data_IF_283886699732
#
_entry.id   IF_283886699732
#
_cell.length_a   1.000
_cell.length_b   1.000
_cell.length_c   1.000
_cell.angle_alpha   90.00
_cell.angle_beta   90.00
_cell.angle_gamma   90.00
#
_symmetry.space_group_name_H-M   'P 1'
#
loop_
_entity.id
_entity.type
_entity.pdbx_description
1 polymer ?
#
# COMPACT_ATOMS: atom_id res chain seq x y z
N UNK A 1 44.77 -53.31 -2.13
CA UNK A 1 44.28 -53.53 -3.48
C UNK A 1 42.53 -54.09 -3.30
N UNK A 2 41.94 -53.11 -2.75
CA UNK A 2 40.47 -53.68 -2.55
C UNK A 2 39.75 -53.77 -3.91
N UNK A 3 39.44 -55.04 -4.03
CA UNK A 3 38.40 -55.48 -5.19
C UNK A 3 37.10 -55.69 -4.17
N UNK A 4 36.36 -54.09 -3.99
CA UNK A 4 35.00 -54.05 -3.60
C UNK A 4 34.03 -55.21 -4.49
N UNK A 5 33.32 -56.30 -4.29
CA UNK A 5 32.76 -57.19 -5.37
C UNK A 5 31.54 -56.57 -5.59
N UNK A 6 31.82 -56.53 -7.14
CA UNK A 6 30.16 -56.10 -7.91
C UNK A 6 29.13 -56.34 -7.65
N UNK A 7 28.90 -57.88 -7.01
CA UNK A 7 27.75 -58.26 -6.70
C UNK A 7 27.27 -57.93 -5.48
N UNK A 8 27.78 -57.60 -4.97
CA UNK A 8 27.63 -57.17 -3.15
C UNK A 8 26.99 -56.27 -3.15
N UNK A 9 27.24 -55.18 -4.43
CA UNK A 9 26.33 -53.56 -4.79
C UNK A 9 25.29 -53.83 -5.28
N UNK A 10 25.30 -55.11 -6.39
CA UNK A 10 23.96 -55.57 -7.17
C UNK A 10 22.89 -56.32 -5.90
N UNK A 11 23.21 -56.87 -4.96
CA UNK A 11 22.42 -56.85 -3.93
C UNK A 11 21.68 -55.88 -3.25
N UNK A 12 22.81 -55.16 -2.90
CA UNK A 12 21.80 -53.86 -1.75
C UNK A 12 21.24 -52.96 -2.41
N UNK A 13 21.67 -52.74 -3.78
CA UNK A 13 20.86 -52.28 -4.57
C UNK A 13 19.27 -52.50 -5.01
N UNK A 14 19.30 -53.93 -5.21
CA UNK A 14 18.26 -54.60 -5.35
C UNK A 14 17.30 -55.05 -4.28
N UNK A 15 17.89 -55.00 -3.21
CA UNK A 15 17.17 -54.70 -1.73
C UNK A 15 16.11 -53.66 -1.19
N UNK A 16 17.11 -52.53 -1.69
CA UNK A 16 16.76 -51.20 -1.19
C UNK A 16 15.86 -50.76 -2.42
N UNK A 17 15.76 -51.35 -3.53
CA UNK A 17 14.64 -50.97 -4.39
C UNK A 17 13.38 -51.78 -3.94
N UNK A 18 13.22 -53.20 -3.31
CA UNK A 18 12.21 -53.70 -2.72
C UNK A 18 12.42 -53.31 -2.05
N UNK A 19 12.89 -52.62 -0.99
CA UNK A 19 12.06 -52.14 0.14
C UNK A 19 11.75 -50.55 0.04
N UNK A 20 11.91 -49.70 -0.93
CA UNK A 20 11.17 -48.83 -1.69
C UNK A 20 10.08 -48.76 -1.99
N UNK A 21 9.97 -50.42 -2.81
CA UNK A 21 8.46 -50.63 -3.22
C UNK A 21 7.34 -50.91 -2.27
N UNK A 22 8.29 -51.73 -1.74
CA UNK A 22 7.47 -51.98 -0.30
C UNK A 22 6.86 -51.59 0.54
N UNK A 23 7.74 -49.79 0.78
CA UNK A 23 7.38 -49.07 1.63
C UNK A 23 6.39 -47.74 1.03
N UNK A 24 6.30 -47.85 -0.55
CA UNK A 24 5.87 -47.18 -1.58
C UNK A 24 4.07 -47.98 -1.58
N UNK A 25 4.27 -49.28 -1.15
CA UNK A 25 2.97 -50.07 -1.42
C UNK A 25 2.15 -49.74 -0.52
N UNK A 26 3.14 -50.51 0.92
CA UNK A 26 2.19 -50.26 2.25
C UNK A 26 2.28 -48.41 2.40
N UNK A 27 3.14 -47.53 2.01
CA UNK A 27 2.57 -45.97 2.10
C UNK A 27 0.97 -45.80 1.23
N UNK A 28 1.17 -46.68 -0.31
CA UNK A 28 -0.76 -46.69 -1.17
C UNK A 28 -1.39 -47.86 0.09
N UNK A 29 -0.70 -48.37 0.43
CA UNK A 29 -1.92 -49.19 1.55
C UNK A 29 -2.74 -48.66 2.40
N UNK A 30 -2.21 -47.58 2.94
CA UNK A 30 -2.68 -46.34 4.05
C UNK A 30 -3.96 -45.67 3.49
N UNK A 31 -4.38 -45.17 2.25
CA UNK A 31 -5.38 -45.00 1.77
C UNK A 31 -6.48 -45.61 1.46
N UNK A 32 -6.51 -46.73 2.20
CA UNK A 32 -8.23 -47.02 2.88
C UNK A 32 -8.53 -45.91 3.28
N UNK A 33 -9.63 -45.31 2.89
CA UNK A 33 -10.23 -44.05 3.14
C UNK A 33 -10.89 -45.00 4.51
N UNK A 34 -10.81 -44.24 5.86
CA UNK A 34 -11.38 -45.00 7.05
C UNK A 34 -12.66 -43.99 6.56
N UNK A 35 -13.52 -44.58 6.23
CA UNK A 35 -14.65 -43.60 5.52
C UNK A 35 -16.04 -44.36 6.62
N UNK A 36 -15.33 -45.04 8.00
CA UNK A 36 -16.94 -45.40 9.21
C UNK A 36 -16.42 -44.59 10.35
N UNK A 37 -16.30 -43.24 9.88
CA UNK A 37 -16.54 -42.50 11.65
C UNK A 37 -17.87 -41.61 10.92
N UNK A 38 -19.03 -41.42 11.75
CA UNK A 38 -20.33 -40.90 11.39
C UNK A 38 -20.96 -39.97 10.83
N UNK A 39 -21.35 -40.39 9.82
CA UNK A 39 -22.01 -39.60 8.31
C UNK A 39 -22.53 -37.99 8.77
N UNK A 40 -23.09 -37.66 10.08
CA UNK A 40 -23.37 -36.82 10.28
C UNK A 40 -22.33 -35.62 10.86
N UNK A 41 -21.42 -35.97 11.24
CA UNK A 41 -20.77 -35.37 12.15
C UNK A 41 -19.57 -34.56 10.63
N UNK A 42 -19.68 -35.66 9.31
CA UNK A 42 -18.82 -34.90 8.60
C UNK A 42 -19.39 -33.36 7.93
N UNK A 43 -20.73 -34.03 7.26
CA UNK A 43 -21.58 -33.02 6.76
C UNK A 43 -21.70 -31.98 7.89
N UNK A 44 -21.73 -32.12 8.73
CA UNK A 44 -22.11 -30.72 9.47
C UNK A 44 -20.72 -29.61 9.41
N UNK A 45 -19.75 -30.70 9.83
CA UNK A 45 -18.35 -30.39 9.55
C UNK A 45 -18.69 -29.42 8.33
N UNK A 46 -19.03 -29.52 7.87
CA UNK A 46 -18.64 -29.03 6.21
C UNK A 46 -19.36 -27.97 6.22
N UNK A 47 -20.68 -28.04 6.53
CA UNK A 47 -21.62 -26.72 6.94
C UNK A 47 -21.06 -25.57 7.83
N UNK A 48 -20.53 -25.94 8.83
CA UNK A 48 -19.69 -25.54 9.81
C UNK A 48 -18.24 -24.53 9.26
N UNK A 49 -17.53 -25.08 8.23
CA UNK A 49 -16.93 -24.81 7.39
C UNK A 49 -17.37 -23.76 6.63
N UNK A 50 -18.11 -24.15 5.62
CA UNK A 50 -18.90 -23.02 5.09
C UNK A 50 -19.13 -21.90 5.52
N UNK A 51 -19.88 -21.92 6.76
CA UNK A 51 -20.41 -20.92 7.76
C UNK A 51 -19.01 -19.86 7.73
N UNK A 52 -18.40 -20.53 8.61
CA UNK A 52 -16.91 -19.20 9.22
C UNK A 52 -16.35 -19.03 7.79
N UNK A 53 -16.24 -19.84 6.86
CA UNK A 53 -14.98 -19.20 5.78
C UNK A 53 -15.93 -18.34 4.96
N UNK A 54 -17.04 -18.08 4.81
CA UNK A 54 -18.19 -16.83 4.13
C UNK A 54 -18.17 -16.11 4.73
N UNK A 55 -18.16 -16.14 5.96
CA UNK A 55 -18.17 -15.02 7.51
C UNK A 55 -17.05 -14.20 7.07
N UNK A 56 -15.31 -14.65 7.50
CA UNK A 56 -14.31 -14.61 7.45
C UNK A 56 -14.11 -14.00 5.99
N UNK A 57 -14.45 -14.54 4.68
CA UNK A 57 -14.15 -13.71 3.41
C UNK A 57 -14.81 -12.40 3.22
N UNK A 58 -16.09 -12.19 3.76
CA UNK A 58 -16.91 -11.36 3.98
C UNK A 58 -16.25 -10.31 4.92
N UNK A 59 -15.68 -10.55 6.07
CA UNK A 59 -15.07 -9.53 6.86
C UNK A 59 -13.95 -9.35 6.34
N UNK A 60 -13.19 -9.93 5.56
CA UNK A 60 -11.81 -9.50 4.70
C UNK A 60 -11.91 -8.52 3.75
N UNK A 61 -12.82 -8.90 2.94
CA UNK A 61 -13.70 -8.31 2.18
C UNK A 61 -14.07 -6.33 2.26
N UNK A 62 -14.62 -6.41 3.73
CA UNK A 62 -15.06 -5.54 4.06
C UNK A 62 -14.38 -4.53 4.84
N UNK A 63 -13.19 -5.38 5.45
CA UNK A 63 -12.15 -4.60 5.96
C UNK A 63 -11.50 -3.73 4.84
N UNK A 64 -10.90 -4.04 4.00
CA UNK A 64 -10.28 -3.77 2.58
C UNK A 64 -10.96 -2.85 1.85
N UNK A 65 -12.47 -2.63 2.16
CA UNK A 65 -13.06 -1.08 1.35
C UNK A 65 -13.12 -0.43 2.26
N UNK A 66 -13.46 -0.96 3.74
CA UNK A 66 -13.51 0.30 5.15
C UNK A 66 -12.13 1.02 4.85
N UNK A 67 -11.07 0.10 5.21
CA UNK A 67 -9.39 0.70 5.10
C UNK A 67 -9.35 1.81 4.15
N UNK A 68 -9.85 1.30 2.85
CA UNK A 68 -9.42 2.11 1.46
C UNK A 68 -10.30 3.58 1.44
N UNK A 69 -11.84 3.43 2.18
CA UNK A 69 -12.17 4.68 2.11
C UNK A 69 -12.00 5.33 3.23
N UNK A 70 -11.41 4.64 4.67
CA UNK A 70 -10.76 5.47 5.63
C UNK A 70 -9.46 6.49 5.23
N UNK A 71 -8.38 5.49 4.57
CA UNK A 71 -7.49 6.38 4.40
C UNK A 71 -7.81 7.66 3.47
N UNK A 72 -8.05 7.48 2.50
CA UNK A 72 -8.32 8.87 1.55
C UNK A 72 -8.48 10.32 2.42
N UNK A 73 -9.50 10.00 3.08
CA UNK A 73 -9.79 12.18 3.98
C UNK A 73 -8.95 11.98 4.67
N UNK A 74 -8.40 10.96 5.37
CA UNK A 74 -7.39 11.06 5.85
C UNK A 74 -5.84 11.45 6.01
N UNK A 75 -5.68 10.85 4.92
CA UNK A 75 -4.60 11.90 3.55
C UNK A 75 -4.84 12.80 3.60
N UNK A 76 -6.17 13.26 2.96
CA UNK A 76 -6.20 14.42 2.18
C UNK A 76 -6.23 16.17 3.43
N UNK A 77 -6.36 15.78 4.68
CA UNK A 77 -6.64 16.27 6.23
C UNK A 77 -4.87 16.27 6.16
N UNK A 78 -4.13 15.42 6.04
CA UNK A 78 -2.32 15.83 6.09
C UNK A 78 -2.31 16.25 5.02
N UNK A 79 -1.97 16.66 4.23
CA UNK A 79 -1.95 17.16 2.63
C UNK A 79 -2.52 18.51 3.11
N UNK A 80 -3.90 18.90 4.16
CA UNK A 80 -4.06 20.19 3.99
C UNK A 80 -3.39 21.20 5.34
N UNK A 81 -2.73 20.30 6.64
CA UNK A 81 -2.57 20.79 7.76
C UNK A 81 -0.86 20.97 7.24
N UNK A 82 0.04 20.36 5.76
CA UNK A 82 1.08 20.27 5.49
C UNK A 82 1.24 21.76 4.45
N UNK A 83 0.03 21.80 3.96
CA UNK A 83 0.09 23.35 2.57
C UNK A 83 0.02 24.43 3.85
N UNK A 84 -1.48 24.57 5.03
CA UNK A 84 -1.36 25.81 5.89
C UNK A 84 -0.20 25.82 6.11
N UNK A 85 0.57 24.37 7.28
CA UNK A 85 1.77 24.57 7.74
C UNK A 85 2.80 25.86 6.83
N UNK A 86 2.99 24.97 6.08
CA UNK A 86 3.90 25.70 4.47
C UNK A 86 3.92 27.07 4.35
N UNK A 87 2.80 27.35 4.36
CA UNK A 87 2.43 28.85 3.44
C UNK A 87 2.57 29.46 4.94
N UNK A 88 1.94 29.58 5.80
CA UNK A 88 2.29 30.31 7.19
C UNK A 88 3.57 30.30 7.16
N UNK A 89 4.86 29.24 7.45
CA UNK A 89 6.05 30.07 7.58
C UNK A 89 6.31 30.88 6.53
N UNK A 90 5.94 30.51 4.79
CA UNK A 90 6.54 31.40 3.71
C UNK A 90 6.12 32.56 3.55
N UNK A 91 5.31 33.23 4.41
CA UNK A 91 4.20 34.24 5.02
C UNK A 91 5.35 34.94 5.87
N UNK A 92 5.32 34.08 7.14
CA UNK A 92 6.91 34.38 8.44
C UNK A 92 7.63 35.06 7.96
N UNK A 93 8.57 33.95 6.40
CA UNK A 93 9.42 34.57 6.10
C UNK A 93 9.34 35.69 5.02
N UNK A 94 8.81 36.25 4.35
CA UNK A 94 8.49 37.07 3.37
C UNK A 94 8.10 38.06 3.86
N UNK A 95 7.45 38.16 5.02
CA UNK A 95 7.12 39.41 6.33
C UNK A 95 8.86 39.66 6.93
N UNK A 96 9.53 39.22 6.93
CA UNK A 96 10.42 38.78 7.99
C UNK A 96 11.39 39.70 6.66
N UNK A 97 11.51 39.49 5.83
CA UNK A 97 12.48 40.06 4.75
C UNK A 97 11.88 41.29 4.39
N UNK A 98 10.69 41.62 4.25
CA UNK A 98 9.97 42.65 3.86
C UNK A 98 11.04 43.86 4.84
N UNK A 99 10.74 43.51 6.34
CA UNK A 99 10.81 44.18 7.55
C UNK A 99 12.33 44.45 7.64
N UNK A 100 13.26 43.88 6.77
CA UNK A 100 14.60 44.07 6.83
C UNK A 100 14.80 44.82 5.92
N UNK A 101 14.26 44.80 4.39
CA UNK A 101 14.31 45.16 3.39
C UNK A 101 13.82 47.02 3.74
N UNK A 102 12.50 47.12 4.64
CA UNK A 102 12.79 48.47 5.01
C UNK A 102 13.51 49.45 5.92
N UNK A 103 13.63 48.28 6.89
CA UNK A 103 15.19 48.77 7.49
C UNK A 103 16.00 49.22 6.83
N UNK A 104 16.65 48.44 6.03
CA UNK A 104 18.03 48.79 4.97
C UNK A 104 17.54 50.26 4.21
N UNK A 105 16.86 49.89 3.95
CA UNK A 105 16.15 51.60 3.45
C UNK A 105 16.23 52.90 4.17
N UNK A 106 15.63 52.81 5.49
CA UNK A 106 15.32 53.53 6.13
C UNK A 106 16.78 53.98 6.59
N UNK A 107 17.62 52.49 6.71
CA UNK A 107 19.23 53.29 7.06
C UNK A 107 19.60 53.92 6.62
N UNK A 108 19.35 53.22 4.79
CA UNK A 108 20.69 54.38 3.78
C UNK A 108 19.93 56.18 3.72
N UNK A 109 18.41 55.92 3.78
CA UNK A 109 18.03 56.73 3.80
C UNK A 109 18.29 58.13 4.93
N UNK A 110 18.91 58.09 6.08
CA UNK A 110 19.21 58.58 7.56
C UNK A 110 20.68 58.91 6.62
N UNK A 111 21.64 58.73 5.67
CA UNK A 111 22.61 58.91 5.09
C UNK A 111 22.94 60.13 4.20
N UNK A 112 21.24 60.52 3.79
CA UNK A 112 21.26 61.25 2.65
C UNK A 112 21.27 60.25 1.17
N UNK A 113 21.11 59.27 1.02
CA UNK A 113 20.92 58.60 -0.28
C UNK A 113 19.57 58.22 -0.64
N UNK A 114 19.40 58.57 -2.05
CA UNK A 114 18.25 58.27 -2.62
C UNK A 114 18.17 56.97 -3.52
N UNK A 115 17.57 56.10 -2.45
CA UNK A 115 17.44 54.48 -2.52
C UNK A 115 15.98 54.22 -2.70
N UNK A 116 14.88 54.88 -3.11
CA UNK A 116 13.37 54.60 -2.47
C UNK A 116 13.59 54.04 -3.91
N UNK A 117 14.05 54.15 -5.39
CA UNK A 117 13.61 53.80 -5.88
C UNK A 117 14.38 51.64 -6.60
N UNK A 118 15.08 51.37 -4.93
CA UNK A 118 15.60 50.31 -4.95
C UNK A 118 14.58 49.22 -4.17
N UNK A 119 13.60 49.95 -3.65
CA UNK A 119 12.53 48.97 -3.15
C UNK A 119 11.01 49.33 -3.99
N UNK A 120 10.85 49.77 -4.75
CA UNK A 120 10.02 49.55 -5.40
C UNK A 120 9.36 48.48 -6.42
N UNK A 121 8.11 48.27 -5.90
CA UNK A 121 8.09 46.91 -6.75
C UNK A 121 8.20 45.82 -6.15
N UNK A 122 9.12 45.36 -4.57
CA UNK A 122 9.24 44.70 -3.92
C UNK A 122 8.01 44.08 -3.38
N UNK A 123 7.30 44.90 -2.90
CA UNK A 123 5.75 44.31 -1.95
C UNK A 123 4.78 43.73 -3.25
N UNK A 124 5.09 43.91 -4.51
CA UNK A 124 4.57 42.98 -5.46
C UNK A 124 4.89 41.62 -5.66
N UNK A 125 5.77 42.04 -5.98
CA UNK A 125 7.33 40.88 -6.42
C UNK A 125 6.89 39.68 -4.50
N UNK A 126 6.80 39.84 -3.65
CA UNK A 126 6.37 39.26 -2.46
C UNK A 126 5.12 38.30 -2.40
N UNK A 127 4.29 39.27 -3.05
CA UNK A 127 2.63 38.80 -3.44
C UNK A 127 3.29 37.62 -4.21
N UNK A 128 4.20 38.10 -5.02
CA UNK A 128 4.21 37.16 -6.48
C UNK A 128 4.69 35.85 -6.43
N UNK A 129 5.76 35.78 -5.13
CA UNK A 129 6.17 35.12 -4.69
C UNK A 129 5.49 34.11 -4.11
N UNK A 130 4.57 34.52 -2.87
CA UNK A 130 3.42 33.69 -1.71
C UNK A 130 2.25 33.24 -2.92
N UNK A 131 2.34 34.10 -3.84
CA UNK A 131 1.18 33.40 -5.17
C UNK A 131 1.25 32.13 -5.63
N UNK A 132 2.58 31.73 -6.38
CA UNK A 132 3.65 31.26 -7.08
C UNK A 132 3.31 30.14 -6.51
N UNK A 133 3.93 30.16 -5.05
CA UNK A 133 4.37 29.24 -4.16
C UNK A 133 3.19 28.03 -3.72
N UNK A 134 2.06 29.03 -3.12
CA UNK A 134 0.77 28.53 -2.94
C UNK A 134 0.15 27.99 -4.72
N UNK A 135 0.13 27.84 -5.17
CA UNK A 135 -0.39 27.46 -6.50
C UNK A 135 0.44 25.71 -6.55
N UNK A 136 2.15 26.61 -6.86
CA UNK A 136 2.72 25.21 -6.87
C UNK A 136 2.72 24.29 -5.60
N UNK A 137 2.03 24.28 -4.55
CA UNK A 137 1.93 23.85 -3.26
C UNK A 137 -0.09 22.60 -3.71
N UNK A 138 -0.42 22.93 -4.63
CA UNK A 138 -1.78 22.67 -5.12
C UNK A 138 -1.08 21.22 -5.65
N UNK A 139 -0.41 21.43 -6.32
CA UNK A 139 0.39 20.29 -7.23
C UNK A 139 0.90 19.08 -6.34
N UNK A 140 1.39 19.15 -5.25
CA UNK A 140 1.64 17.92 -4.21
C UNK A 140 0.66 17.06 -3.64
N UNK A 141 -0.56 18.44 -3.80
CA UNK A 141 -1.78 17.54 -3.10
C UNK A 141 -2.01 16.20 -4.23
N UNK A 142 -2.12 16.60 -5.81
CA UNK A 142 -2.17 16.03 -6.25
C UNK A 142 -1.83 14.32 -6.46
N UNK A 143 -0.43 14.44 -6.57
CA UNK A 143 0.06 13.28 -5.88
C UNK A 143 -0.59 12.35 -4.88
N UNK A 144 -0.87 12.87 -4.32
CA UNK A 144 -2.99 11.83 -3.17
C UNK A 144 -3.36 11.00 -4.14
N UNK A 145 -3.99 11.44 -5.07
CA UNK A 145 -5.10 11.02 -5.65
C UNK A 145 -4.43 9.80 -7.02
N UNK A 146 -3.37 9.60 -7.26
CA UNK A 146 -2.71 8.43 -8.10
C UNK A 146 -2.75 6.83 -7.19
N UNK A 147 -2.49 6.76 -6.10
CA UNK A 147 -3.28 5.82 -5.01
C UNK A 147 -4.38 5.04 -5.00
N UNK A 148 -5.47 5.77 -5.53
CA UNK A 148 -6.46 4.98 -5.02
C UNK A 148 -6.89 3.97 -5.66
N UNK A 149 -6.34 2.83 -5.42
CA UNK A 149 -7.18 1.36 -5.57
C UNK A 149 -8.52 0.81 -6.09
N UNK A 150 -8.07 0.31 -7.38
CA UNK A 150 -9.59 -0.29 -8.15
C UNK A 150 -9.92 -1.67 -6.96
N UNK A 151 -10.91 -1.63 -6.28
CA UNK A 151 -11.43 -2.39 -5.03
C UNK A 151 -12.76 -3.51 -6.26
N UNK A 152 -13.09 -3.54 -7.08
CA UNK A 152 -14.17 -3.86 -7.67
C UNK A 152 -13.69 -5.51 -8.18
N UNK A 153 -12.53 -5.62 -8.42
CA UNK A 153 -11.81 -6.38 -8.59
C UNK A 153 -11.87 -7.52 -7.65
N UNK A 154 -11.62 -7.18 -6.04
CA UNK A 154 -11.39 -7.94 -5.28
C UNK A 154 -12.41 -8.36 -4.99
N UNK A 155 -13.55 -7.63 -4.82
CA UNK A 155 -15.21 -7.80 -3.80
C UNK A 155 -15.71 -8.65 -4.86
N UNK A 156 -15.17 -8.80 -6.33
CA UNK A 156 -15.88 -9.68 -7.60
C UNK A 156 -15.03 -11.19 -6.94
N UNK A 157 -14.09 -11.13 -6.77
CA UNK A 157 -13.31 -12.39 -6.46
C UNK A 157 -13.88 -13.27 -5.28
N UNK A 158 -13.87 -12.51 -3.98
CA UNK A 158 -14.88 -12.79 -2.98
C UNK A 158 -16.31 -13.84 -2.90
N UNK A 159 -17.24 -12.91 -3.93
CA UNK A 159 -18.10 -12.76 -4.64
C UNK A 159 -18.38 -14.05 -5.12
N UNK A 160 -17.46 -14.40 -6.17
CA UNK A 160 -17.16 -15.37 -6.86
C UNK A 160 -17.49 -16.86 -5.89
N UNK A 161 -16.39 -17.02 -5.03
CA UNK A 161 -15.73 -17.82 -4.02
C UNK A 161 -16.93 -18.09 -3.19
N UNK A 162 -17.79 -17.40 -2.65
CA UNK A 162 -18.74 -17.29 -1.63
C UNK A 162 -19.93 -17.99 -2.57
N UNK A 163 -20.35 -17.62 -3.49
CA UNK A 163 -21.23 -18.09 -4.47
C UNK A 163 -20.95 -19.89 -4.70
N UNK A 164 -19.73 -20.15 -4.69
CA UNK A 164 -19.12 -21.77 -4.95
C UNK A 164 -19.28 -22.57 -3.66
N UNK A 165 -19.10 -21.76 -2.78
CA UNK A 165 -20.08 -22.28 -1.44
C UNK A 165 -20.99 -22.33 -1.12
N UNK A 166 -21.93 -21.73 -1.76
CA UNK A 166 -23.47 -21.94 -1.32
C UNK A 166 -24.02 -23.08 -2.40
N UNK A 167 -22.92 -23.13 -3.49
CA UNK A 167 -23.44 -24.68 -4.43
C UNK A 167 -22.76 -25.90 -4.20
N UNK A 168 -22.13 -25.69 -2.98
CA UNK A 168 -21.22 -27.44 -2.68
C UNK A 168 -22.03 -28.32 -2.42
N UNK A 169 -23.17 -28.09 -1.64
CA UNK A 169 -24.20 -29.18 -1.54
C UNK A 169 -25.11 -29.76 -2.56
N UNK A 170 -25.58 -28.46 -3.49
CA UNK A 170 -26.72 -28.63 -4.38
C UNK A 170 -25.67 -28.86 -5.45
N UNK A 171 -24.57 -29.32 -5.40
CA UNK A 171 -23.70 -29.73 -6.83
C UNK A 171 -23.35 -31.11 -6.87
N UNK A 172 -23.42 -31.63 -5.88
CA UNK A 172 -23.64 -33.16 -5.68
C UNK A 172 -24.63 -34.25 -5.65
N UNK A 173 -24.08 -35.31 -6.29
CA UNK A 173 -25.71 -36.54 -6.40
C UNK A 173 -25.99 -37.13 -5.06
N UNK A 174 -27.25 -37.33 -4.53
CA UNK A 174 -27.68 -37.91 -3.79
C UNK A 174 -26.89 -39.67 -3.23
N UNK A 175 -26.21 -39.90 -3.84
CA UNK A 175 -25.75 -41.30 -3.96
C UNK A 175 -24.58 -41.22 -2.95
N UNK A 176 -24.71 -41.72 -2.07
CA UNK A 176 -24.31 -41.48 0.09
C UNK A 176 -22.53 -41.57 -0.47
N UNK A 177 -21.99 -42.50 -0.98
CA UNK A 177 -20.59 -42.88 -1.25
C UNK A 177 -20.28 -41.71 -2.06
N UNK A 178 -20.64 -41.62 -3.40
CA UNK A 178 -20.77 -40.35 -4.28
C UNK A 178 -20.67 -39.13 -4.27
N UNK A 179 -21.50 -38.96 -3.09
CA UNK A 179 -21.98 -37.90 -2.15
C UNK A 179 -20.53 -37.42 -1.12
N UNK A 180 -20.17 -38.10 -0.40
CA UNK A 180 -19.10 -37.26 0.54
C UNK A 180 -17.83 -37.30 -0.07
N UNK A 181 -17.59 -37.96 -1.20
CA UNK A 181 -16.18 -38.29 -2.28
C UNK A 181 -16.53 -36.82 -3.10
N UNK A 182 -17.51 -36.77 -3.37
CA UNK A 182 -18.00 -35.11 -4.27
C UNK A 182 -17.70 -33.82 -3.19
N UNK A 183 -18.32 -33.92 -2.23
CA UNK A 183 -18.02 -32.53 -1.35
C UNK A 183 -17.05 -32.22 -0.62
N UNK A 184 -16.05 -33.87 -0.69
CA UNK A 184 -14.66 -33.49 -0.14
C UNK A 184 -14.13 -32.81 -1.15
N UNK A 185 -13.87 -33.80 -2.61
CA UNK A 185 -13.41 -33.10 -3.50
C UNK A 185 -13.31 -31.28 -4.24
N UNK A 186 -14.79 -31.10 -3.77
CA UNK A 186 -15.60 -29.57 -3.85
C UNK A 186 -14.68 -28.48 -3.01
N UNK A 187 -14.49 -28.87 -1.80
CA UNK A 187 -14.36 -28.49 -1.14
C UNK A 187 -13.19 -28.23 -0.90
N UNK A 188 -12.03 -29.37 -0.95
CA UNK A 188 -10.35 -29.25 -1.54
C UNK A 188 -10.27 -27.99 -2.41
N UNK A 189 -11.10 -28.04 -3.68
CA UNK A 189 -10.89 -27.20 -4.91
C UNK A 189 -10.88 -25.66 -4.53
N UNK A 190 -12.18 -25.12 -3.63
CA UNK A 190 -13.02 -24.01 -3.22
C UNK A 190 -11.74 -23.53 -1.71
N UNK A 191 -10.71 -24.88 -1.27
CA UNK A 191 -9.61 -24.41 -0.21
C UNK A 191 -8.40 -23.89 -0.86
N UNK A 192 -8.43 -24.39 -1.92
CA UNK A 192 -6.76 -23.35 -2.84
C UNK A 192 -7.82 -22.33 -3.55
N UNK A 193 -8.62 -21.83 -3.81
CA UNK A 193 -9.34 -20.27 -4.14
C UNK A 193 -9.25 -19.50 -2.74
N UNK A 194 -9.51 -19.96 -1.81
CA UNK A 194 -9.41 -19.44 -0.35
C UNK A 194 -8.40 -18.87 -0.04
N UNK A 195 -7.00 -19.47 0.11
CA UNK A 195 -5.85 -19.79 0.31
C UNK A 195 -5.08 -18.35 -0.48
N UNK A 196 -5.06 -18.55 -2.38
CA UNK A 196 -5.15 -17.70 -2.78
C UNK A 196 -5.76 -16.58 -2.75
N UNK A 197 -7.04 -16.08 -2.66
CA UNK A 197 -7.46 -15.20 -2.06
C UNK A 197 -6.78 -14.61 -0.80
N UNK A 198 -6.16 -15.25 0.22
CA UNK A 198 -6.13 -14.79 1.39
C UNK A 198 -4.52 -14.22 1.11
N UNK A 199 -3.32 -14.41 0.66
CA UNK A 199 -2.75 -14.37 -0.22
C UNK A 199 -2.70 -12.64 -1.05
N UNK A 200 -3.81 -12.83 -2.29
CA UNK A 200 -3.73 -11.98 -2.29
C UNK A 200 -4.01 -10.46 -1.37
N UNK A 201 -5.19 -11.24 -0.38
CA UNK A 201 -5.55 -9.68 0.82
C UNK A 201 -4.41 -9.38 1.55
N UNK A 202 -3.21 -10.67 1.81
CA UNK A 202 -2.27 -10.14 2.99
C UNK A 202 -1.41 -9.01 2.04
N UNK A 203 -1.06 -9.47 0.67
CA UNK A 203 -0.21 -8.96 -0.05
C UNK A 203 -0.87 -7.76 -0.38
N UNK A 204 -2.05 -7.15 -0.97
CA UNK A 204 -2.80 -6.25 -0.73
C UNK A 204 -2.32 -4.98 0.41
N UNK A 205 -3.05 -5.58 1.39
CA UNK A 205 -2.40 -4.78 3.27
C UNK A 205 -1.28 -4.47 3.31
N UNK A 206 -0.15 -5.35 2.67
CA UNK A 206 1.16 -4.46 3.11
C UNK A 206 1.34 -3.70 1.60
N UNK A 207 1.02 -3.75 0.40
CA UNK A 207 1.56 -2.97 -0.57
C UNK A 207 0.70 -1.94 -0.10
N UNK A 208 -0.31 -2.06 0.67
CA UNK A 208 -1.59 0.00 1.26
C UNK A 208 -0.71 0.43 2.13
N UNK A 209 0.26 -0.33 2.53
CA UNK A 209 0.40 0.72 3.90
C UNK A 209 2.45 1.72 3.67
N UNK A 210 2.34 0.34 2.56
CA UNK A 210 3.73 0.64 1.90
C UNK A 210 3.69 1.40 1.23
N UNK A 211 2.32 1.93 0.28
CA UNK A 211 1.74 3.32 -0.99
C UNK A 211 1.51 4.23 -0.06
N UNK A 212 0.94 4.10 1.02
CA UNK A 212 -0.03 5.41 1.75
C UNK A 212 1.39 6.12 2.52
N UNK A 213 2.38 5.06 3.24
CA UNK A 213 3.59 5.71 3.85
C UNK A 213 4.85 6.53 2.43
N UNK A 214 5.06 6.02 1.47
CA UNK A 214 5.39 6.77 0.41
C UNK A 214 4.86 7.97 0.08
N UNK A 215 3.24 7.84 0.06
CA UNK A 215 2.85 9.21 -0.54
C UNK A 215 3.11 10.65 0.35
N UNK A 216 2.88 10.15 1.56
CA UNK A 216 3.49 10.85 2.72
C UNK A 216 4.70 11.71 2.97
N UNK A 217 5.35 10.73 2.73
CA UNK A 217 6.77 11.33 2.24
C UNK A 217 7.44 11.89 0.56
N UNK A 218 6.79 11.77 -0.36
CA UNK A 218 6.39 12.17 -1.81
C UNK A 218 6.08 13.58 -0.98
N UNK A 219 4.46 13.94 -0.81
CA UNK A 219 4.22 14.90 -0.07
C UNK A 219 5.13 16.16 0.59
N UNK A 220 5.68 15.23 1.28
CA UNK A 220 6.47 16.29 2.62
C UNK A 220 7.76 16.54 1.73
N UNK A 221 8.16 16.23 0.78
CA UNK A 221 9.00 16.03 0.08
C UNK A 221 8.94 17.33 -0.98
N UNK A 222 7.96 17.10 -1.88
CA UNK A 222 7.00 18.15 -2.67
C UNK A 222 6.93 19.69 -2.24
N UNK A 223 6.15 19.67 -0.71
CA UNK A 223 6.11 21.60 -0.06
C UNK A 223 7.81 21.16 0.42
N UNK A 224 8.75 20.52 0.60
CA UNK A 224 10.00 21.21 1.35
C UNK A 224 10.25 21.79 0.03
N UNK A 225 10.62 21.07 -0.91
CA UNK A 225 10.94 21.43 -2.07
C UNK A 225 10.56 23.11 -2.95
N UNK A 226 9.36 22.99 -2.75
CA UNK A 226 8.74 24.24 -3.28
C UNK A 226 9.26 25.38 -2.22
N UNK A 227 8.66 24.80 -1.02
CA UNK A 227 9.21 25.98 -0.02
C UNK A 227 10.64 26.32 -0.04
N UNK A 228 11.44 25.66 -0.65
CA UNK A 228 13.21 26.10 -0.52
C UNK A 228 13.02 26.65 -1.48
N UNK A 229 12.48 26.66 -2.98
CA UNK A 229 12.49 27.49 -3.81
C UNK A 229 11.80 28.83 -3.56
N UNK A 230 11.10 28.97 -2.98
CA UNK A 230 10.33 29.87 -2.35
C UNK A 230 11.35 30.92 -2.04
N UNK A 231 11.82 30.83 -0.80
CA UNK A 231 13.21 31.14 0.15
C UNK A 231 14.62 31.57 -0.59
N UNK A 232 14.82 31.19 -1.71
CA UNK A 232 15.82 31.32 -2.68
C UNK A 232 15.56 32.64 -3.70
N UNK A 233 14.26 32.71 -4.10
CA UNK A 233 13.58 33.95 -4.32
C UNK A 233 13.56 35.11 -4.06
N UNK A 234 13.18 34.73 -2.16
CA UNK A 234 13.35 35.66 -0.63
C UNK A 234 14.74 36.21 -1.30
N UNK A 235 15.65 35.44 -1.30
CA UNK A 235 16.86 35.84 -0.65
C UNK A 235 17.32 36.16 -2.11
N UNK A 236 17.39 36.18 -2.89
CA UNK A 236 17.48 37.05 -4.56
C UNK A 236 17.25 38.14 -4.19
N UNK A 237 16.04 38.69 -4.04
CA UNK A 237 15.02 39.89 -3.69
C UNK A 237 16.00 41.10 -2.96
N UNK A 238 16.46 40.09 -1.66
CA UNK A 238 17.06 41.14 -0.28
C UNK A 238 18.34 41.26 -1.30
N UNK A 239 19.28 40.40 -1.69
CA UNK A 239 20.43 40.77 -2.50
C UNK A 239 20.62 41.83 -3.68
N UNK A 240 19.21 41.68 -4.81
CA UNK A 240 19.12 42.58 -5.35
C UNK A 240 18.68 43.98 -4.66
N UNK A 241 18.13 44.05 -3.61
CA UNK A 241 17.67 45.62 -2.75
C UNK A 241 19.28 45.52 -2.72
N UNK A 242 20.31 45.10 -1.88
CA UNK A 242 21.59 45.44 -1.37
C UNK A 242 21.95 46.20 -2.39
N UNK A 243 22.48 45.34 -3.51
CA UNK A 243 23.60 45.71 -5.04
C UNK A 243 22.90 47.28 -5.30
N UNK A 244 21.95 47.08 -5.59
CA UNK A 244 21.00 48.40 -5.75
C UNK A 244 21.48 49.74 -4.97
N UNK A 245 21.28 49.42 -3.57
CA UNK A 245 21.89 50.28 -2.69
C UNK A 245 23.05 50.74 -2.07
N UNK A 246 24.12 49.68 -2.57
CA UNK A 246 25.64 50.19 -2.62
C UNK A 246 25.91 49.96 -3.79
N UNK A 247 24.93 50.80 -5.03
CA UNK A 247 25.68 51.34 -6.28
C UNK A 247 24.98 52.79 -6.39
N UNK A 248 24.33 53.25 -5.46
CA UNK A 248 24.05 54.57 -5.04
C UNK A 248 24.98 55.42 -4.52
#
# INVERSE_FOLDING_TARGET
MYFLNRESISLTMNAAILLAILTAISGFQVVRPMFIVNSEDNVEKFRSYIKSTKRDLQIMTLTLLIESIQHTPYIQIIFWIQKQYVQTELQRNLDTAMNRIRAHINAEKLKNNDVEHCYTGTTEYFASILHNATENFKTCAEISNTHIFVHEKFTKISEDIIEELNNVFSSCSIDYETYRYCLFTKIEMIKSKIDKFKILYNTRAHFRQAANQQMLQDSVQCFNDKYKLANEKITEALMSVKQCTEST
#
